data_IF_936840946065
#
_entry.id   IF_936840946065
#
_cell.length_a   1.000
_cell.length_b   1.000
_cell.length_c   1.000
_cell.angle_alpha   90.00
_cell.angle_beta   90.00
_cell.angle_gamma   90.00
#
_symmetry.space_group_name_H-M   'P 1'
#
loop_
_entity.id
_entity.type
_entity.pdbx_description
1 polymer ?
#
# COMPACT_ATOMS: atom_id res chain seq x y z
N UNK A 1 -18.44 -13.77 16.04
CA UNK A 1 -17.77 -13.72 15.55
C UNK A 1 -16.87 -12.46 16.41
N UNK A 2 -15.03 -12.20 16.87
CA UNK A 2 -14.90 -11.53 17.05
C UNK A 2 -14.55 -10.12 16.63
N UNK A 3 -14.46 -8.69 16.55
CA UNK A 3 -14.31 -7.65 16.71
C UNK A 3 -12.32 -7.59 16.66
N UNK A 4 -11.71 -7.60 16.01
CA UNK A 4 -9.96 -7.57 15.88
C UNK A 4 -9.70 -6.28 15.01
N UNK A 5 -8.87 -4.90 15.89
CA UNK A 5 -8.06 -4.31 14.96
C UNK A 5 -7.01 -4.90 15.50
N UNK A 6 -5.64 -4.75 14.82
CA UNK A 6 -4.09 -5.05 14.87
C UNK A 6 -3.45 -3.56 13.77
N UNK A 7 -2.13 -3.24 14.62
CA UNK A 7 -1.47 -2.30 14.24
C UNK A 7 0.01 -2.48 14.48
N UNK A 8 0.84 -1.82 13.67
CA UNK A 8 2.18 -1.81 13.89
C UNK A 8 2.73 -1.35 15.82
N UNK A 9 3.30 -1.71 16.29
CA UNK A 9 4.04 -1.73 17.83
C UNK A 9 4.06 -0.19 17.58
N UNK A 10 4.44 -0.02 16.88
CA UNK A 10 4.89 2.03 17.06
C UNK A 10 4.97 2.27 15.32
N UNK A 11 4.29 3.52 15.16
CA UNK A 11 4.42 4.08 13.77
C UNK A 11 5.33 5.47 14.47
N UNK A 12 6.05 5.72 13.89
CA UNK A 12 7.30 7.09 14.07
C UNK A 12 7.19 7.81 12.66
N UNK A 13 6.99 8.86 12.34
CA UNK A 13 7.43 9.92 11.38
C UNK A 13 7.67 11.27 11.25
N UNK A 14 8.31 11.31 10.71
CA UNK A 14 9.25 13.04 10.84
C UNK A 14 9.98 13.48 9.68
N UNK A 15 10.72 14.48 9.96
CA UNK A 15 11.64 14.91 9.24
C UNK A 15 13.25 14.60 9.87
N UNK A 16 14.31 13.73 8.92
CA UNK A 16 15.54 13.73 9.68
C UNK A 16 15.29 12.32 10.71
N UNK A 17 14.49 11.10 10.48
CA UNK A 17 14.25 10.60 11.70
C UNK A 17 14.87 9.48 11.52
N UNK A 18 15.53 9.02 10.28
CA UNK A 18 16.40 8.38 9.85
C UNK A 18 17.94 8.61 10.72
N UNK A 19 18.56 9.85 11.36
CA UNK A 19 19.09 10.18 11.97
C UNK A 19 19.84 9.72 13.34
N UNK A 20 18.54 9.35 13.80
CA UNK A 20 17.73 9.18 15.09
C UNK A 20 17.34 7.41 15.04
N UNK A 21 17.30 6.89 13.82
CA UNK A 21 17.30 5.43 13.77
C UNK A 21 17.11 4.48 15.05
N UNK A 22 18.74 4.75 15.22
CA UNK A 22 19.08 3.88 16.21
C UNK A 22 18.57 3.59 17.55
N UNK A 23 18.68 5.21 17.96
CA UNK A 23 17.77 5.36 19.38
C UNK A 23 16.21 4.54 19.34
N UNK A 24 15.17 4.74 18.14
CA UNK A 24 14.26 4.14 18.12
C UNK A 24 14.52 2.44 18.30
N UNK A 25 15.51 2.03 17.63
CA UNK A 25 15.76 0.13 17.87
C UNK A 25 16.20 -0.21 18.60
N UNK A 26 17.15 0.43 19.40
CA UNK A 26 18.09 -0.19 20.95
C UNK A 26 16.95 -0.79 21.79
N UNK A 27 15.80 -0.40 21.83
CA UNK A 27 15.07 -1.24 23.11
C UNK A 27 14.81 -2.61 22.16
N UNK A 28 14.81 -3.08 20.70
CA UNK A 28 13.85 -3.92 20.58
C UNK A 28 15.38 -4.86 20.65
N UNK A 29 16.44 -4.81 19.43
CA UNK A 29 17.60 -5.40 19.84
C UNK A 29 19.16 -4.61 19.62
N UNK A 30 20.25 -5.53 19.97
CA UNK A 30 21.40 -4.61 19.89
C UNK A 30 21.96 -5.29 18.64
N UNK A 31 21.87 -5.97 17.55
CA UNK A 31 22.43 -6.34 16.25
C UNK A 31 21.37 -6.95 15.33
N UNK A 32 21.74 -6.11 14.38
CA UNK A 32 20.69 -5.86 13.06
C UNK A 32 21.02 -6.12 11.77
N UNK A 33 20.13 -6.90 11.46
CA UNK A 33 20.22 -7.24 9.41
C UNK A 33 19.37 -5.81 9.14
N UNK A 34 20.62 -4.94 8.26
CA UNK A 34 19.80 -3.79 7.36
C UNK A 34 19.82 -4.44 6.29
N UNK A 35 18.16 -4.65 5.46
CA UNK A 35 18.06 -4.94 4.01
C UNK A 35 17.66 -3.63 3.67
N UNK A 36 17.93 -3.44 2.46
CA UNK A 36 18.09 -2.04 1.59
C UNK A 36 18.57 -2.30 0.11
N UNK A 37 17.60 -1.86 -0.55
CA UNK A 37 17.97 -1.84 -2.27
C UNK A 37 19.02 -0.79 -2.48
N UNK A 38 19.81 -1.04 -3.82
CA UNK A 38 21.25 -0.44 -3.71
C UNK A 38 20.71 0.80 -3.86
N UNK A 39 19.94 1.33 -4.18
CA UNK A 39 19.60 2.90 -4.62
C UNK A 39 19.34 3.19 -3.61
N UNK A 40 18.73 2.94 -2.37
CA UNK A 40 18.40 3.57 -1.13
C UNK A 40 19.79 3.06 -0.33
N UNK A 41 20.28 2.07 0.05
CA UNK A 41 21.88 2.23 0.27
C UNK A 41 22.62 3.43 -0.18
N UNK A 42 23.07 3.34 -1.70
CA UNK A 42 23.29 4.39 -1.87
C UNK A 42 23.23 6.04 -1.53
N UNK A 43 22.27 6.38 -0.86
CA UNK A 43 21.84 7.55 -0.07
C UNK A 43 21.84 7.65 1.70
N UNK A 44 21.38 6.12 1.70
CA UNK A 44 21.04 6.46 3.48
C UNK A 44 21.84 5.63 3.98
N UNK A 45 22.93 4.72 3.17
CA UNK A 45 24.05 3.53 4.30
C UNK A 45 24.55 5.04 5.24
N UNK A 46 25.43 5.59 4.90
CA UNK A 46 26.23 6.63 6.01
C UNK A 46 25.46 7.19 7.24
N UNK A 47 24.36 7.71 6.69
CA UNK A 47 23.34 8.10 7.77
C UNK A 47 22.65 6.95 9.05
N UNK A 48 22.62 5.62 8.50
CA UNK A 48 22.21 4.45 9.23
C UNK A 48 23.45 4.21 10.09
N UNK A 49 24.44 4.05 9.20
CA UNK A 49 25.58 3.95 10.20
C UNK A 49 26.37 4.54 11.61
N UNK A 50 25.80 5.78 11.31
CA UNK A 50 25.90 6.75 12.38
C UNK A 50 25.46 6.69 12.94
N UNK A 51 24.07 6.76 12.45
CA UNK A 51 22.87 6.21 13.73
C UNK A 51 23.28 5.23 14.70
N UNK A 52 23.31 4.51 14.09
CA UNK A 52 23.20 2.77 14.42
C UNK A 52 24.66 2.85 15.80
N UNK A 53 25.48 3.47 15.11
CA UNK A 53 26.82 3.54 16.13
C UNK A 53 26.39 4.38 17.10
N UNK A 54 25.77 5.80 17.15
CA UNK A 54 25.45 6.53 18.18
C UNK A 54 24.48 6.08 19.20
N UNK A 55 23.53 4.84 18.46
CA UNK A 55 23.02 4.23 19.91
C UNK A 55 24.09 2.94 20.31
N UNK A 56 25.31 2.81 20.19
CA UNK A 56 25.80 1.33 20.62
C UNK A 56 24.90 0.40 19.92
N UNK A 57 24.92 0.31 18.42
CA UNK A 57 24.17 -0.93 17.70
C UNK A 57 25.05 -1.73 17.13
N UNK A 58 25.08 -2.39 16.60
CA UNK A 58 25.62 -3.32 15.38
C UNK A 58 24.70 -3.43 14.16
N UNK A 59 25.03 -3.02 12.92
CA UNK A 59 24.44 -3.10 11.65
C UNK A 59 25.44 -4.26 10.57
N UNK A 60 24.73 -5.47 10.29
CA UNK A 60 25.18 -5.94 8.81
C UNK A 60 24.15 -5.69 7.98
N UNK A 61 24.76 -4.65 7.07
CA UNK A 61 24.36 -4.40 5.95
C UNK A 61 24.34 -5.58 4.56
N UNK A 62 22.84 -5.58 4.02
CA UNK A 62 22.64 -6.26 3.14
C UNK A 62 22.00 -6.00 2.01
N UNK A 63 22.24 -5.58 0.57
CA UNK A 63 21.59 -5.17 -0.53
C UNK A 63 20.30 -6.30 -0.80
N UNK A 64 19.60 -5.71 -1.06
CA UNK A 64 18.46 -6.58 -1.37
C UNK A 64 18.66 -6.56 -2.69
N UNK A 65 18.66 -8.36 -2.84
CA UNK A 65 18.59 -9.07 -4.68
C UNK A 65 17.49 -8.58 -5.78
N UNK A 66 16.67 -7.76 -5.25
CA UNK A 66 15.67 -7.65 -6.06
C UNK A 66 14.11 -7.63 -5.95
N UNK A 67 14.08 -9.19 -5.92
CA UNK A 67 13.04 -9.90 -5.59
C UNK A 67 12.44 -10.32 -4.38
N UNK A 68 11.17 -10.31 -4.14
CA UNK A 68 10.80 -11.10 -2.75
C UNK A 68 10.47 -12.54 -3.02
N UNK A 69 11.53 -13.21 -3.08
CA UNK A 69 11.47 -14.55 -3.09
C UNK A 69 11.85 -15.34 -1.76
N UNK A 70 11.70 -16.80 -1.85
CA UNK A 70 12.14 -17.69 -0.86
C UNK A 70 13.38 -17.81 -1.03
N UNK A 71 14.04 -17.74 -2.57
CA UNK A 71 15.82 -17.91 -2.34
C UNK A 71 16.23 -16.98 -1.55
N UNK A 72 15.80 -15.74 -2.30
CA UNK A 72 16.30 -14.23 -1.52
C UNK A 72 16.09 -14.36 0.09
N UNK A 73 15.30 -14.49 0.35
CA UNK A 73 14.94 -14.77 2.08
C UNK A 73 15.76 -15.86 2.88
N UNK A 74 15.90 -16.82 2.26
CA UNK A 74 16.65 -18.16 2.51
C UNK A 74 18.54 -17.68 2.32
N UNK A 75 18.99 -16.65 1.72
CA UNK A 75 19.94 -15.98 1.19
C UNK A 75 20.45 -15.03 2.74
N UNK A 76 19.20 -13.95 2.73
CA UNK A 76 19.41 -13.11 3.56
C UNK A 76 19.57 -13.55 5.08
N UNK A 77 19.07 -15.08 5.52
CA UNK A 77 18.96 -15.53 6.86
C UNK A 77 20.16 -16.41 7.08
N UNK A 78 20.58 -16.97 5.99
CA UNK A 78 22.09 -17.26 6.17
C UNK A 78 23.06 -16.12 6.47
N UNK A 79 23.18 -15.07 6.08
CA UNK A 79 23.89 -13.75 6.32
C UNK A 79 23.60 -13.79 7.93
N UNK A 80 22.47 -13.45 8.65
CA UNK A 80 21.89 -13.03 9.48
C UNK A 80 22.27 -14.10 10.26
N UNK A 81 22.10 -15.10 10.25
CA UNK A 81 22.68 -16.46 10.98
C UNK A 81 24.45 -16.21 11.47
N UNK A 82 24.96 -15.93 10.35
CA UNK A 82 26.98 -15.86 10.22
C UNK A 82 26.67 -14.45 11.31
N UNK A 83 26.30 -13.38 11.00
CA UNK A 83 26.81 -12.53 11.92
C UNK A 83 25.56 -11.98 13.17
N UNK A 84 25.19 -13.07 13.50
CA UNK A 84 24.23 -13.20 14.81
C UNK A 84 23.31 -11.94 15.11
N UNK A 85 23.11 -11.78 14.19
CA UNK A 85 21.94 -10.88 13.92
C UNK A 85 20.26 -11.01 14.81
N UNK A 86 19.99 -10.43 15.71
CA UNK A 86 18.60 -10.34 16.37
C UNK A 86 17.64 -10.30 16.20
N UNK A 87 17.46 -8.77 14.77
CA UNK A 87 16.21 -8.13 14.29
C UNK A 87 16.67 -8.00 12.66
N UNK A 88 16.00 -7.54 12.13
CA UNK A 88 15.88 -7.64 10.83
C UNK A 88 14.87 -5.42 10.66
N UNK A 89 15.95 -4.92 9.88
CA UNK A 89 15.36 -3.54 9.55
C UNK A 89 15.48 -3.45 7.88
N UNK A 90 13.92 -3.86 7.64
CA UNK A 90 13.94 -3.90 6.22
C UNK A 90 13.71 -2.13 5.80
N UNK A 91 14.45 -1.21 4.82
CA UNK A 91 14.50 0.19 3.91
C UNK A 91 14.36 -0.12 2.86
N UNK A 92 13.37 0.63 2.03
CA UNK A 92 13.13 0.90 1.05
C UNK A 92 11.72 0.71 0.42
N UNK A 93 11.18 0.09 -0.76
CA UNK A 93 10.06 0.10 -1.44
C UNK A 93 9.55 -1.53 -0.87
N UNK A 94 8.16 -1.63 -1.16
CA UNK A 94 7.46 -2.58 -1.11
C UNK A 94 8.02 -3.94 -1.14
N UNK A 95 8.77 -4.34 -2.29
CA UNK A 95 9.53 -6.12 -2.13
C UNK A 95 10.42 -6.29 -1.26
N UNK A 96 11.57 -4.78 -0.83
CA UNK A 96 12.30 -5.17 0.21
C UNK A 96 11.98 -5.05 1.35
N UNK A 97 10.76 -4.26 1.81
CA UNK A 97 10.14 -4.54 3.38
C UNK A 97 9.17 -5.42 3.37
N UNK A 98 8.73 -6.47 2.14
CA UNK A 98 7.77 -7.76 2.73
C UNK A 98 8.91 -8.62 2.94
N UNK A 99 10.01 -8.70 1.74
CA UNK A 99 11.36 -9.65 2.28
C UNK A 99 11.68 -9.44 3.83
N UNK A 100 11.80 -7.81 3.98
CA UNK A 100 12.61 -7.89 5.50
C UNK A 100 11.53 -8.49 6.65
N UNK A 101 10.07 -8.42 6.50
CA UNK A 101 8.87 -8.60 7.10
C UNK A 101 8.94 -10.44 7.03
N UNK A 102 9.36 -10.91 5.90
CA UNK A 102 9.11 -12.60 5.88
C UNK A 102 10.48 -13.28 6.31
N UNK A 103 11.19 -12.65 6.56
CA UNK A 103 12.99 -13.00 6.58
C UNK A 103 12.84 -12.70 8.25
N UNK A 104 12.11 -12.08 8.63
CA UNK A 104 12.30 -11.70 10.46
C UNK A 104 10.79 -13.07 10.86
N UNK A 105 10.09 -13.39 10.45
CA UNK A 105 9.15 -14.56 10.92
C UNK A 105 9.93 -15.33 10.25
N UNK A 106 10.91 -15.73 9.36
CA UNK A 106 11.13 -17.28 9.51
C UNK A 106 12.62 -17.01 10.98
N UNK A 107 12.72 -16.44 10.92
CA UNK A 107 14.15 -16.12 11.91
C UNK A 107 14.01 -16.15 13.71
N UNK A 108 12.02 -15.81 13.33
CA UNK A 108 11.59 -15.66 14.74
C UNK A 108 11.87 -14.65 16.24
N UNK A 109 12.49 -13.06 14.74
CA UNK A 109 13.02 -12.02 15.27
C UNK A 109 12.24 -10.70 15.37
N UNK A 110 12.55 -9.26 15.90
CA UNK A 110 11.28 -8.31 15.64
C UNK A 110 12.47 -7.51 14.52
N UNK A 111 11.29 -6.84 13.79
CA UNK A 111 11.39 -6.22 12.51
C UNK A 111 11.08 -5.22 12.79
N UNK A 112 11.41 -4.00 12.46
CA UNK A 112 11.71 -2.43 12.00
C UNK A 112 10.94 -2.19 9.96
N UNK A 113 10.18 -1.57 9.95
CA UNK A 113 9.89 -1.23 8.25
C UNK A 113 10.44 0.09 8.34
N UNK A 114 11.56 1.07 7.36
CA UNK A 114 11.69 2.34 6.93
C UNK A 114 11.07 2.59 5.45
N UNK A 115 10.08 2.32 5.01
CA UNK A 115 9.78 2.73 3.67
C UNK A 115 10.74 4.18 3.41
N UNK A 116 10.89 4.10 1.91
CA UNK A 116 11.14 5.34 1.87
C UNK A 116 10.72 6.23 0.51
N UNK A 117 9.23 5.55 0.33
CA UNK A 117 8.28 5.71 -0.66
C UNK A 117 6.89 5.61 0.26
N UNK A 118 5.86 6.49 -0.15
CA UNK A 118 4.52 6.59 0.46
C UNK A 118 3.74 6.06 -0.99
N UNK A 119 4.12 4.89 -1.37
CA UNK A 119 3.34 4.25 -2.95
C UNK A 119 1.87 3.11 -2.64
N UNK A 120 2.03 2.69 -1.67
CA UNK A 120 0.98 1.98 -0.89
C UNK A 120 0.86 1.90 0.72
N UNK A 121 0.13 0.91 0.95
CA UNK A 121 0.02 0.81 2.61
C UNK A 121 0.10 -0.42 3.17
N UNK A 122 1.07 -1.07 2.37
CA UNK A 122 1.82 -2.60 2.82
C UNK A 122 2.67 -2.31 3.75
N UNK A 123 3.51 -1.43 4.26
CA UNK A 123 3.94 -1.09 5.31
C UNK A 123 4.13 -1.37 6.90
N UNK A 124 2.66 -1.22 6.88
CA UNK A 124 2.12 -1.63 8.12
C UNK A 124 1.57 -2.81 8.43
N UNK A 125 1.56 -4.02 7.24
CA UNK A 125 0.46 -5.28 7.13
C UNK A 125 1.37 -5.64 8.02
N UNK A 126 0.46 -7.04 8.58
CA UNK A 126 1.15 -8.36 8.56
C UNK A 126 1.45 -9.40 7.25
N UNK A 127 1.65 -8.96 6.33
CA UNK A 127 1.63 -9.30 5.21
C UNK A 127 2.73 -9.53 4.49
N UNK A 128 3.27 -10.31 3.69
CA UNK A 128 4.36 -9.98 2.55
C UNK A 128 3.79 -10.88 1.38
N UNK A 129 3.91 -10.42 -0.05
CA UNK A 129 3.85 -11.05 -1.25
C UNK A 129 5.11 -11.42 -1.28
N UNK A 130 5.01 -12.52 -1.70
CA UNK A 130 6.33 -14.04 -2.06
C UNK A 130 5.75 -14.20 -3.53
N UNK A 131 7.44 -13.79 -4.33
CA UNK A 131 7.06 -13.65 -5.52
C UNK A 131 8.45 -14.95 -5.81
N UNK A 132 8.28 -15.48 -7.26
CA UNK A 132 9.28 -16.64 -8.00
C UNK A 132 10.71 -15.67 -8.24
N UNK A 133 11.46 -15.90 -8.25
CA UNK A 133 12.89 -15.02 -8.66
C UNK A 133 12.88 -14.53 -9.76
N UNK A 134 11.71 -15.24 -10.78
CA UNK A 134 11.28 -14.27 -12.10
C UNK A 134 10.28 -13.23 -12.07
N UNK A 135 10.13 -13.57 -10.85
CA UNK A 135 9.13 -12.02 -10.19
C UNK A 135 7.51 -12.09 -10.47
N UNK A 136 7.14 -13.35 -11.03
CA UNK A 136 5.94 -13.74 -11.10
C UNK A 136 5.14 -14.33 -9.73
N UNK A 137 3.61 -14.13 -9.42
CA UNK A 137 3.36 -13.94 -7.65
C UNK A 137 3.50 -15.51 -7.70
N UNK A 138 3.67 -15.74 -6.05
CA UNK A 138 3.93 -17.16 -5.63
C UNK A 138 2.49 -17.04 -4.88
N UNK A 139 2.82 -16.46 -3.56
CA UNK A 139 2.08 -16.54 -2.44
C UNK A 139 1.52 -15.31 -1.53
N UNK A 140 0.12 -15.10 -0.90
CA UNK A 140 0.72 -14.61 0.08
C UNK A 140 1.08 -15.25 1.40
N UNK A 141 1.76 -14.54 2.66
CA UNK A 141 2.56 -15.02 4.07
C UNK A 141 1.88 -14.13 4.53
N UNK A 142 0.82 -14.74 5.38
CA UNK A 142 0.16 -14.70 5.98
C UNK A 142 1.35 -14.35 7.50
N UNK A 143 1.70 -13.00 8.35
CA UNK A 143 1.96 -13.03 9.39
C UNK A 143 1.48 -12.88 10.87
N UNK A 144 2.07 -13.26 11.73
CA UNK A 144 0.97 -13.41 12.80
C UNK A 144 1.52 -12.21 13.26
N UNK A 145 1.81 -11.20 13.52
CA UNK A 145 2.00 -9.87 14.01
C UNK A 145 2.68 -9.18 12.76
N UNK A 146 2.08 -7.55 12.88
CA UNK A 146 2.47 -6.66 12.01
C UNK A 146 4.01 -6.36 12.76
N UNK A 147 4.83 -5.23 11.90
CA UNK A 147 5.74 -5.03 12.04
C UNK A 147 5.97 -4.07 14.05
N UNK A 148 7.05 -4.53 14.36
CA UNK A 148 7.42 -3.83 15.34
C UNK A 148 7.54 -2.42 15.78
N UNK A 149 8.01 -1.81 14.93
CA UNK A 149 7.94 -0.28 14.03
C UNK A 149 7.94 -0.55 12.37
N UNK A 150 7.10 0.52 12.00
CA UNK A 150 7.55 1.60 11.07
C UNK A 150 7.93 3.10 11.37
N UNK A 151 9.16 3.16 10.56
CA UNK A 151 9.85 4.51 10.37
C UNK A 151 9.81 5.17 9.63
N UNK A 152 9.18 6.49 8.84
CA UNK A 152 8.76 7.01 8.02
C UNK A 152 9.87 8.31 8.31
N UNK A 153 10.79 8.47 7.32
CA UNK A 153 11.58 10.21 7.58
C UNK A 153 10.84 10.65 6.09
N UNK A 154 10.21 11.59 6.38
CA UNK A 154 9.11 12.75 5.59
C UNK A 154 10.00 13.98 4.69
N UNK A 155 11.60 13.75 5.06
CA UNK A 155 12.74 13.97 4.03
C UNK A 155 12.69 13.17 2.58
N UNK A 156 13.09 11.87 3.37
CA UNK A 156 13.12 11.09 2.26
C UNK A 156 12.10 10.27 1.35
N UNK A 157 10.57 10.42 1.83
CA UNK A 157 9.89 10.60 0.99
C UNK A 157 9.52 11.61 -0.11
N UNK A 158 9.47 13.29 0.69
CA UNK A 158 9.50 14.39 -0.09
C UNK A 158 10.51 13.77 -1.61
N UNK A 159 11.54 13.95 -0.99
CA UNK A 159 12.79 13.46 -2.34
C UNK A 159 12.53 12.18 -3.26
N UNK A 160 11.44 11.20 -3.34
CA UNK A 160 11.06 10.45 -4.08
C UNK A 160 9.96 11.02 -5.38
N UNK A 161 10.36 10.41 -6.13
CA UNK A 161 9.13 10.90 -7.39
C UNK A 161 7.77 10.98 -7.26
N UNK A 162 6.85 12.11 -7.29
CA UNK A 162 5.79 12.61 -6.72
C UNK A 162 4.53 11.71 -7.23
N UNK A 163 4.63 10.71 -8.72
CA UNK A 163 3.88 10.03 -8.92
C UNK A 163 4.00 8.73 -7.98
N UNK A 164 4.61 8.57 -7.10
CA UNK A 164 5.16 7.64 -6.13
C UNK A 164 3.53 7.97 -4.88
N UNK A 165 3.65 9.13 -4.84
CA UNK A 165 2.88 9.62 -3.67
C UNK A 165 1.40 9.62 -3.94
N UNK A 166 1.11 9.99 -5.60
CA UNK A 166 0.14 9.96 -6.22
C UNK A 166 -0.54 8.38 -5.94
N UNK A 167 0.23 7.52 -6.39
CA UNK A 167 -0.44 5.92 -6.15
C UNK A 167 -0.64 5.81 -5.01
N UNK A 168 0.14 6.19 -3.93
CA UNK A 168 -0.41 5.80 -2.39
C UNK A 168 -1.69 6.40 -2.25
N UNK A 169 -1.90 7.75 -2.81
CA UNK A 169 -3.26 8.24 -2.68
C UNK A 169 -4.40 7.18 -3.14
N UNK A 170 -4.08 6.88 -4.51
CA UNK A 170 -4.42 6.17 -5.41
C UNK A 170 -5.17 4.78 -4.33
N UNK A 171 -4.11 3.85 -4.13
CA UNK A 171 -4.16 2.70 -3.01
C UNK A 171 -4.93 3.26 -1.72
N UNK A 172 -4.70 4.69 -0.97
CA UNK A 172 -5.01 4.56 0.33
C UNK A 172 -6.84 5.14 0.45
N UNK A 173 -7.32 5.68 -1.18
CA UNK A 173 -8.38 6.01 -1.31
C UNK A 173 -9.34 4.58 -1.26
N UNK A 174 -8.96 3.46 -2.07
CA UNK A 174 -9.87 2.27 -1.85
C UNK A 174 -10.30 2.01 0.44
N UNK A 175 -9.25 2.37 0.60
CA UNK A 175 -9.61 1.72 2.04
C UNK A 175 -10.77 2.11 2.82
N UNK A 176 -11.20 3.26 2.87
CA UNK A 176 -12.47 4.03 3.06
C UNK A 176 -13.57 3.27 2.50
N UNK A 177 -14.02 3.24 1.20
CA UNK A 177 -14.91 2.30 0.12
C UNK A 177 -15.02 0.99 0.93
N UNK A 178 -14.04 0.16 0.84
CA UNK A 178 -13.76 -1.30 0.80
C UNK A 178 -14.14 -1.51 2.55
N UNK A 179 -13.81 -0.78 2.90
CA UNK A 179 -14.35 -1.16 4.96
C UNK A 179 -15.35 -0.77 5.11
N UNK A 180 -16.28 0.07 4.63
CA UNK A 180 -17.31 0.53 4.58
C UNK A 180 -18.51 -0.60 4.47
N UNK A 181 -18.00 -1.02 2.88
CA UNK A 181 -18.60 -2.23 2.41
C UNK A 181 -18.57 -3.30 3.40
N UNK A 182 -17.59 -3.81 3.82
CA UNK A 182 -16.80 -4.86 4.74
C UNK A 182 -18.02 -4.88 6.02
N UNK A 183 -18.06 -3.36 7.13
CA UNK A 183 -18.64 -3.33 8.04
C UNK A 183 -20.30 -3.53 7.85
N UNK A 184 -21.08 -2.74 6.78
CA UNK A 184 -22.08 -3.67 6.15
C UNK A 184 -22.58 -4.80 5.86
N UNK A 185 -21.71 -5.62 5.17
CA UNK A 185 -21.78 -6.92 4.93
C UNK A 185 -21.73 -7.70 6.00
N UNK A 186 -20.77 -7.38 6.98
CA UNK A 186 -20.11 -7.97 8.25
C UNK A 186 -19.30 -9.27 7.62
N UNK A 187 -18.30 -8.49 6.82
CA UNK A 187 -17.13 -9.61 6.18
C UNK A 187 -16.10 -9.86 7.35
N UNK A 188 -15.68 -10.99 7.37
CA UNK A 188 -14.33 -10.89 8.34
C UNK A 188 -13.18 -10.27 7.53
N UNK A 189 -12.17 -9.47 8.33
CA UNK A 189 -11.24 -8.76 7.39
C UNK A 189 -9.55 -9.45 7.47
N UNK A 190 -9.06 -8.76 6.90
CA UNK A 190 -7.26 -9.50 6.99
C UNK A 190 -6.90 -9.76 8.53
N UNK A 191 -7.30 -9.04 9.39
CA UNK A 191 -6.88 -9.56 10.80
C UNK A 191 -7.82 -10.53 11.29
N UNK A 192 -8.31 -11.05 10.97
CA UNK A 192 -9.25 -12.56 11.32
C UNK A 192 -10.54 -12.15 12.22
N UNK A 193 -10.93 -10.72 12.37
CA UNK A 193 -12.20 -10.68 13.08
C UNK A 193 -12.94 -9.65 11.95
N UNK A 194 -13.95 -9.06 12.69
CA UNK A 194 -15.12 -8.13 11.42
C UNK A 194 -14.48 -7.06 12.58
N UNK A 195 -14.71 -5.72 10.85
CA UNK A 195 -13.96 -4.38 11.53
C UNK A 195 -14.63 -4.10 12.85
N UNK A 196 -14.37 -3.49 13.59
CA UNK A 196 -13.88 -2.39 14.11
C UNK A 196 -14.68 -1.40 14.52
N UNK A 197 -15.03 -0.21 15.35
CA UNK A 197 -15.30 1.28 15.16
C UNK A 197 -13.60 1.66 14.74
N UNK A 198 -12.97 1.47 15.65
CA UNK A 198 -11.89 2.17 15.56
C UNK A 198 -11.30 1.71 14.27
N UNK A 199 -11.22 1.02 13.64
CA UNK A 199 -10.40 0.86 11.87
C UNK A 199 -11.25 1.52 11.29
N UNK A 200 -12.59 1.19 11.50
CA UNK A 200 -13.99 2.29 10.43
C UNK A 200 -13.50 3.90 10.27
N UNK A 201 -13.36 4.02 11.90
CA UNK A 201 -12.68 5.50 11.86
C UNK A 201 -11.35 6.06 11.24
N UNK A 202 -10.66 5.05 11.37
CA UNK A 202 -9.35 5.45 10.85
C UNK A 202 -9.63 5.40 9.20
N UNK A 203 -10.13 4.50 8.56
CA UNK A 203 -9.91 4.61 7.36
C UNK A 203 -11.25 5.74 6.67
N UNK A 204 -12.11 6.46 7.70
CA UNK A 204 -12.51 7.26 6.60
C UNK A 204 -12.33 8.83 7.36
N UNK A 205 -10.89 8.78 8.34
CA UNK A 205 -10.50 9.57 8.30
C UNK A 205 -8.90 9.53 7.28
N UNK A 206 -8.48 8.69 6.72
CA UNK A 206 -8.06 8.37 5.57
C UNK A 206 -8.74 9.08 4.89
N UNK A 207 -9.72 8.67 4.42
CA UNK A 207 -10.33 9.62 3.24
C UNK A 207 -10.53 11.05 3.00
N UNK A 208 -11.28 11.50 4.50
CA UNK A 208 -11.19 12.82 4.68
C UNK A 208 -10.02 13.52 4.23
N UNK A 209 -8.79 13.28 5.27
CA UNK A 209 -7.24 13.36 4.86
C UNK A 209 -6.65 13.66 3.60
N UNK A 210 -7.21 12.82 1.80
CA UNK A 210 -7.12 12.45 1.20
C UNK A 210 -7.70 13.65 0.57
N UNK A 211 -8.94 14.00 0.45
CA UNK A 211 -9.24 15.40 0.17
C UNK A 211 -9.03 16.35 0.66
N UNK A 212 -9.03 16.18 2.08
CA UNK A 212 -8.75 17.54 2.44
C UNK A 212 -6.85 18.36 2.20
N UNK A 213 -5.97 17.39 2.05
CA UNK A 213 -4.80 17.46 1.46
C UNK A 213 -4.06 16.97 1.11
N UNK A 214 -4.70 16.71 -0.66
CA UNK A 214 -4.15 15.79 -1.45
C UNK A 214 -3.29 16.52 -2.51
N UNK A 215 -4.03 17.49 -2.82
CA UNK A 215 -3.36 18.35 -4.07
C UNK A 215 -2.19 19.20 -3.31
N UNK A 216 -2.08 19.71 -2.24
CA UNK A 216 -1.54 20.22 -1.59
C UNK A 216 -0.25 19.95 -1.06
N UNK A 217 -0.52 18.46 -0.94
CA UNK A 217 0.83 17.51 -0.52
C UNK A 217 1.22 17.38 -1.84
N UNK A 218 0.95 16.34 -2.92
CA UNK A 218 1.12 16.80 -4.41
C UNK A 218 2.37 17.97 -4.72
N UNK A 219 1.71 19.15 -4.37
CA UNK A 219 2.89 20.03 -4.87
C UNK A 219 3.99 20.50 -4.36
N UNK A 220 3.32 19.94 -3.06
CA UNK A 220 4.90 19.64 -2.00
C UNK A 220 5.80 18.67 -2.65
N UNK A 221 5.78 17.43 -2.66
CA UNK A 221 6.11 16.42 -3.48
C UNK A 221 7.12 16.82 -4.92
N UNK A 222 6.42 17.72 -5.32
CA UNK A 222 6.82 17.96 -6.96
C UNK A 222 8.02 18.94 -6.65
N UNK A 223 8.17 19.72 -5.59
CA UNK A 223 9.01 20.59 -5.12
C UNK A 223 10.24 20.08 -3.93
N UNK A 224 9.91 19.08 -4.21
CA UNK A 224 10.89 18.14 -2.85
C UNK A 224 10.72 18.32 -1.45
N UNK A 225 10.30 19.22 -0.92
CA UNK A 225 9.53 19.45 0.32
C UNK A 225 8.42 19.23 1.38
N UNK A 226 9.21 19.56 2.65
CA UNK A 226 8.35 18.83 3.54
C UNK A 226 7.43 19.93 3.82
N UNK A 227 6.23 19.31 3.82
CA UNK A 227 5.05 20.11 4.07
C UNK A 227 3.66 19.40 5.41
N UNK A 228 3.33 20.46 6.42
CA UNK A 228 2.16 19.82 6.99
C UNK A 228 1.48 19.02 6.12
N UNK A 229 0.38 19.65 5.25
CA UNK A 229 0.23 18.20 4.09
C UNK A 229 0.93 17.25 3.37
N UNK A 230 1.82 17.51 3.47
CA UNK A 230 2.68 16.36 2.75
C UNK A 230 2.87 15.02 4.16
N UNK A 231 3.41 16.14 5.30
CA UNK A 231 3.07 14.44 6.62
C UNK A 231 1.61 13.94 6.81
N UNK A 232 0.52 14.65 6.39
CA UNK A 232 -0.91 14.05 6.62
C UNK A 232 -1.00 13.12 5.27
N UNK A 233 -0.33 13.28 4.29
CA UNK A 233 -0.44 12.64 3.26
C UNK A 233 0.31 11.11 3.39
N UNK A 234 1.38 11.68 3.71
CA UNK A 234 2.59 10.39 4.37
C UNK A 234 1.51 9.77 5.07
N UNK A 235 1.30 10.15 6.67
CA UNK A 235 0.48 9.11 6.97
C UNK A 235 -0.70 8.48 7.11
N UNK A 236 -1.73 9.35 5.83
CA UNK A 236 -2.48 8.56 5.30
C UNK A 236 -2.48 7.25 4.62
N UNK A 237 -1.37 7.68 3.50
CA UNK A 237 -1.12 6.20 2.91
C UNK A 237 -0.19 5.45 3.82
N UNK A 238 0.72 5.52 4.78
CA UNK A 238 1.10 4.57 5.21
C UNK A 238 0.49 3.48 6.27
N UNK A 239 -0.07 4.44 7.49
CA UNK A 239 -0.97 4.34 8.51
C UNK A 239 -1.97 4.19 8.35
N UNK A 240 -2.81 5.26 8.12
CA UNK A 240 -4.20 5.50 8.30
C UNK A 240 -4.72 4.27 7.09
N UNK A 241 -3.91 4.36 5.73
CA UNK A 241 -4.81 3.07 5.19
C UNK A 241 -4.05 1.61 5.53
N UNK A 242 -3.25 1.30 6.05
CA UNK A 242 -2.23 0.37 6.22
C UNK A 242 -3.55 -0.25 7.49
N UNK A 243 -3.61 0.41 8.44
CA UNK A 243 -4.70 -0.44 9.54
C UNK A 243 -5.71 -0.13 8.80
N UNK A 244 -6.56 0.73 8.40
CA UNK A 244 -7.86 0.72 7.70
C UNK A 244 -8.55 -0.18 6.95
N UNK A 245 -7.49 -1.07 5.81
CA UNK A 245 -7.35 -2.02 4.92
C UNK A 245 -7.21 -2.86 5.83
N UNK A 246 -6.25 -3.48 6.76
CA UNK A 246 -5.69 -4.47 7.32
C UNK A 246 -7.52 -4.84 8.52
N UNK A 247 -7.75 -3.79 9.33
CA UNK A 247 -8.30 -4.54 9.80
C UNK A 247 -9.65 -3.63 9.92
N UNK A 248 -9.89 -3.02 8.92
CA UNK A 248 -11.71 -2.66 7.73
C UNK A 248 -11.92 -3.43 7.26
N UNK A 249 -10.99 -4.13 6.32
CA UNK A 249 -11.52 -5.20 5.37
C UNK A 249 -11.33 -4.24 3.96
N UNK A 250 -10.95 -5.37 2.72
CA UNK A 250 -10.98 -5.42 1.21
C UNK A 250 -12.33 -6.09 0.63
N UNK A 251 -12.17 -5.50 -0.34
CA UNK A 251 -13.90 -5.68 -1.01
C UNK A 251 -13.75 -5.56 -2.62
N UNK A 252 -14.52 -4.67 -3.32
CA UNK A 252 -14.38 -5.02 -5.02
C UNK A 252 -13.04 -4.16 -5.59
N UNK A 253 -13.00 -3.00 -4.75
CA UNK A 253 -11.65 -2.24 -5.34
C UNK A 253 -10.16 -2.91 -5.88
N UNK A 254 -9.86 -3.57 -4.65
CA UNK A 254 -8.75 -4.63 -4.74
C UNK A 254 -9.15 -6.07 -5.49
N UNK A 255 -10.26 -6.48 -5.22
CA UNK A 255 -10.28 -7.50 -6.25
C UNK A 255 -10.50 -7.06 -7.97
N UNK A 256 -10.70 -5.97 -8.25
CA UNK A 256 -10.87 -5.67 -9.74
C UNK A 256 -9.67 -5.18 -9.89
N UNK A 257 -8.53 -4.56 -8.99
CA UNK A 257 -7.51 -4.65 -9.42
C UNK A 257 -6.43 -5.86 -9.43
N UNK A 258 -6.63 -6.96 -8.48
CA UNK A 258 -6.47 -8.41 -9.37
C UNK A 258 -6.94 -8.72 -10.48
N UNK A 259 -8.39 -8.82 -10.79
CA UNK A 259 -8.44 -8.96 -11.74
C UNK A 259 -8.08 -8.11 -13.52
N UNK A 260 -7.73 -6.93 -12.96
CA UNK A 260 -6.89 -6.30 -14.05
C UNK A 260 -5.41 -6.64 -14.37
N UNK A 261 -4.99 -7.43 -13.36
CA UNK A 261 -3.75 -8.47 -13.69
C UNK A 261 -3.67 -9.20 -14.87
N UNK A 262 -4.49 -9.89 -15.34
CA UNK A 262 -5.22 -10.33 -16.19
C UNK A 262 -5.22 -9.80 -17.52
N UNK A 263 -5.11 -8.85 -17.66
CA UNK A 263 -5.01 -7.60 -19.07
C UNK A 263 -3.38 -6.76 -18.90
N UNK A 264 -2.61 -7.35 -20.29
CA UNK A 264 -1.60 -6.81 -19.75
C UNK A 264 -1.22 -5.29 -20.37
N UNK A 265 -1.69 -4.66 -20.84
CA UNK A 265 -2.08 -2.93 -21.42
C UNK A 265 -1.49 -2.13 -19.85
N UNK A 266 -2.25 -2.24 -18.67
CA UNK A 266 -1.96 -1.80 -17.51
C UNK A 266 -1.07 -2.01 -16.71
N UNK A 267 -0.06 -2.88 -17.31
CA UNK A 267 0.55 -3.83 -16.19
C UNK A 267 2.11 -2.78 -15.59
N UNK A 268 2.00 -1.25 -16.42
CA UNK A 268 3.25 -0.68 -16.40
C UNK A 268 2.64 0.20 -15.47
N UNK A 269 1.69 0.62 -15.07
CA UNK A 269 0.99 1.41 -13.82
C UNK A 269 1.18 0.83 -12.27
N UNK A 270 1.71 1.73 -11.61
CA UNK A 270 1.41 1.13 -10.43
C UNK A 270 0.35 0.89 -9.55
N UNK A 271 0.69 0.05 -8.28
CA UNK A 271 -1.03 -0.16 -7.91
C UNK A 271 -1.61 0.32 -7.89
N UNK A 272 -1.36 1.29 -6.99
CA UNK A 272 -2.78 2.68 -6.63
C UNK A 272 -3.25 3.37 -7.76
N UNK A 273 -2.45 3.77 -8.53
CA UNK A 273 -2.96 3.84 -10.31
C UNK A 273 -3.99 3.11 -10.47
N UNK A 274 -4.13 1.88 -10.45
CA UNK A 274 -5.08 1.42 -10.83
C UNK A 274 -6.20 1.22 -10.25
N UNK A 275 -5.99 0.83 -8.52
CA UNK A 275 -6.62 1.28 -7.24
C UNK A 275 -7.82 2.47 -7.74
N UNK A 276 -7.09 3.29 -8.15
CA UNK A 276 -7.86 4.53 -7.92
C UNK A 276 -9.37 4.42 -8.82
N UNK A 277 -9.02 4.04 -9.82
CA UNK A 277 -9.92 3.77 -11.22
C UNK A 277 -11.05 2.56 -10.78
N UNK A 278 -10.35 1.75 -10.02
CA UNK A 278 -11.41 0.35 -9.14
C UNK A 278 -11.89 0.95 -7.95
N UNK A 279 -11.68 1.90 -7.77
CA UNK A 279 -12.33 2.48 -6.01
C UNK A 279 -13.77 2.88 -6.96
N UNK A 280 -13.81 3.77 -8.12
CA UNK A 280 -14.66 4.66 -8.97
C UNK A 280 -15.52 3.41 -9.45
N UNK A 281 -15.06 2.11 -10.20
CA UNK A 281 -15.76 1.01 -10.37
C UNK A 281 -16.98 0.49 -9.25
N UNK A 282 -16.19 0.54 -7.87
CA UNK A 282 -16.61 -0.37 -6.52
C UNK A 282 -17.97 1.12 -6.34
N UNK A 283 -17.79 2.42 -6.55
CA UNK A 283 -18.58 3.03 -5.97
C UNK A 283 -19.75 2.86 -7.03
N UNK A 284 -20.04 2.67 -8.57
CA UNK A 284 -20.73 2.09 -9.42
C UNK A 284 -21.35 1.17 -8.85
N UNK A 285 -20.69 0.12 -8.61
CA UNK A 285 -21.32 -1.40 -7.78
C UNK A 285 -21.89 -0.96 -6.82
N UNK A 286 -21.78 -0.18 -6.03
CA UNK A 286 -22.71 0.21 -4.45
C UNK A 286 -23.91 0.69 -5.12
N UNK A 287 -24.31 1.33 -6.28
CA UNK A 287 -24.97 2.18 -6.72
C UNK A 287 -24.82 3.75 -5.93
N UNK A 288 -23.64 4.21 -5.26
CA UNK A 288 -23.63 5.50 -5.00
C UNK A 288 -23.86 6.42 -5.38
N UNK A 289 -24.32 7.98 -4.51
CA UNK A 289 -24.57 9.34 -4.94
C UNK A 289 -23.51 9.39 -6.33
N UNK A 290 -24.01 10.18 -6.90
CA UNK A 290 -23.61 11.25 -8.23
C UNK A 290 -22.56 11.97 -7.24
N UNK A 291 -22.40 12.84 -6.34
CA UNK A 291 -21.25 13.57 -5.87
C UNK A 291 -20.23 12.93 -5.31
N UNK A 292 -20.73 11.48 -4.94
CA UNK A 292 -19.74 10.53 -3.79
C UNK A 292 -18.50 10.33 -5.30
N UNK A 293 -19.36 9.97 -5.82
CA UNK A 293 -18.15 9.47 -7.66
C UNK A 293 -17.92 10.78 -7.81
N UNK A 294 -18.22 11.67 -8.03
CA UNK A 294 -17.60 13.41 -8.44
C UNK A 294 -15.95 13.65 -7.68
N UNK A 295 -16.64 13.60 -6.44
CA UNK A 295 -15.76 13.46 -5.68
C UNK A 295 -14.49 12.96 -5.37
N UNK A 296 -14.48 11.78 -5.89
CA UNK A 296 -13.92 10.57 -5.99
C UNK A 296 -13.14 11.11 -7.75
N UNK A 297 -13.73 11.15 -8.47
CA UNK A 297 -13.07 11.34 -9.42
C UNK A 297 -12.06 12.94 -9.92
N UNK A 298 -12.51 13.95 -8.94
CA UNK A 298 -11.95 15.16 -9.06
C UNK A 298 -10.70 15.16 -8.20
N UNK A 299 -10.47 14.28 -6.87
CA UNK A 299 -9.64 14.14 -6.42
C UNK A 299 -8.41 13.03 -7.30
N UNK A 300 -9.21 12.56 -7.72
CA UNK A 300 -7.75 11.56 -8.73
C UNK A 300 -7.54 12.66 -9.52
N UNK A 301 -8.55 13.20 -10.75
CA UNK A 301 -7.88 13.93 -11.34
C UNK A 301 -6.72 15.25 -10.53
N UNK A 302 -6.73 15.68 -9.68
CA UNK A 302 -6.40 16.85 -9.35
C UNK A 302 -5.10 16.20 -8.97
N UNK A 303 -4.51 15.26 -8.37
CA UNK A 303 -3.43 14.48 -8.10
C UNK A 303 -3.09 13.72 -9.55
N UNK A 304 -3.40 13.77 -10.29
CA UNK A 304 -2.91 12.76 -11.62
C UNK A 304 -2.91 11.42 -11.72
N UNK A 305 -3.97 11.18 -11.26
CA UNK A 305 -4.36 9.16 -10.88
C UNK A 305 -5.63 9.01 -12.02
N UNK A 306 -5.36 7.94 -12.73
CA UNK A 306 -6.41 7.47 -14.09
C UNK A 306 -7.68 7.53 -13.25
N UNK A 307 -8.84 8.16 -14.24
CA UNK A 307 -10.32 7.75 -13.70
C UNK A 307 -10.69 7.22 -15.29
N UNK A 308 -10.10 6.89 -16.14
CA UNK A 308 -10.67 6.33 -17.17
C UNK A 308 -9.72 5.06 -17.69
N UNK A 309 -9.91 4.21 -18.43
CA UNK A 309 -9.51 3.34 -19.82
C UNK A 309 -8.30 3.16 -20.28
N UNK A 310 -8.57 4.30 -20.87
CA UNK A 310 -7.48 4.93 -22.24
C UNK A 310 -6.25 5.45 -20.99
N UNK A 311 -6.67 6.33 -20.02
CA UNK A 311 -5.77 6.78 -19.21
C UNK A 311 -4.81 5.59 -18.53
N UNK A 312 -5.43 4.34 -18.21
CA UNK A 312 -4.76 2.88 -18.04
C UNK A 312 -4.36 2.22 -19.12
N UNK A 313 -4.21 2.79 -20.20
CA UNK A 313 -3.47 2.41 -22.15
C UNK A 313 -4.59 1.30 -22.13
N UNK A 314 -6.09 1.02 -21.49
CA UNK A 314 -6.74 0.08 -22.21
C UNK A 314 -8.10 0.68 -23.22
N UNK A 315 -7.40 0.50 -24.23
CA UNK A 315 -7.48 1.23 -25.58
C UNK A 315 -8.46 0.36 -26.70
N UNK A 316 -8.18 -0.92 -27.11
CA UNK A 316 -9.04 -1.52 -27.57
C UNK A 316 -9.22 -2.70 -27.15
N UNK A 317 -10.52 -3.70 -27.82
CA UNK A 317 -10.83 -4.39 -27.35
C UNK A 317 -11.76 -4.40 -26.02
N UNK A 318 -11.73 -3.45 -25.35
CA UNK A 318 -12.59 -2.96 -24.16
C UNK A 318 -13.56 -3.78 -23.81
N UNK A 319 -14.48 -4.02 -24.45
CA UNK A 319 -15.64 -5.16 -24.22
C UNK A 319 -14.81 -6.46 -23.55
N UNK A 320 -14.12 -7.30 -24.03
CA UNK A 320 -13.42 -8.31 -24.08
C UNK A 320 -12.22 -8.75 -22.72
N UNK A 321 -11.56 -7.25 -22.95
CA UNK A 321 -11.05 -7.12 -21.56
C UNK A 321 -11.63 -6.67 -20.16
N UNK A 322 -12.88 -6.56 -20.16
CA UNK A 322 -13.82 -5.95 -19.50
C UNK A 322 -14.30 -7.09 -19.09
N UNK A 323 -14.66 -7.97 -19.75
CA UNK A 323 -15.23 -9.44 -19.38
C UNK A 323 -13.97 -10.55 -18.29
N UNK A 324 -12.71 -10.09 -19.29
CA UNK A 324 -11.79 -10.82 -18.31
C UNK A 324 -11.47 -10.40 -16.95
N UNK A 325 -11.55 -9.22 -16.91
CA UNK A 325 -10.90 -8.48 -15.71
C UNK A 325 -12.46 -8.82 -14.64
N UNK A 326 -13.62 -8.75 -14.89
CA UNK A 326 -14.94 -8.99 -14.14
C UNK A 326 -14.91 -10.56 -13.91
N UNK A 327 -14.39 -11.54 -14.34
CA UNK A 327 -14.55 -13.10 -14.45
C UNK A 327 -13.11 -13.12 -13.47
N UNK A 328 -12.13 -12.68 -13.53
CA UNK A 328 -11.61 -13.00 -12.71
C UNK A 328 -11.46 -12.19 -11.25
N UNK A 329 -12.30 -10.94 -11.44
CA UNK A 329 -12.21 -10.23 -10.13
C UNK A 329 -13.30 -11.11 -9.07
N UNK A 330 -13.83 -11.81 -9.89
CA UNK A 330 -14.94 -12.70 -8.88
C UNK A 330 -14.71 -14.34 -8.92
N UNK A 331 -13.46 -14.59 -8.91
CA UNK A 331 -13.13 -15.89 -8.78
C UNK A 331 -13.19 -16.06 -7.37
N UNK A 332 -12.81 -17.35 -7.01
CA UNK A 332 -13.02 -18.07 -5.28
C UNK A 332 -11.76 -17.67 -5.06
N UNK A 333 -11.96 -16.87 -3.62
CA UNK A 333 -11.29 -16.02 -2.78
C UNK A 333 -11.01 -14.72 -2.71
N UNK A 334 -11.39 -14.11 -3.79
CA UNK A 334 -11.53 -12.41 -4.05
C UNK A 334 -11.93 -11.90 -2.69
N UNK A 335 -11.39 -10.84 -2.59
CA UNK A 335 -12.49 -10.09 -1.65
C UNK A 335 -13.62 -9.34 -2.20
N UNK A 336 -13.91 -9.44 -3.66
CA UNK A 336 -15.20 -9.25 -3.98
C UNK A 336 -16.41 -9.69 -3.34
N UNK A 337 -16.18 -10.62 -2.62
CA UNK A 337 -17.28 -12.01 -1.75
C UNK A 337 -17.67 -11.21 -0.67
N UNK A 338 -16.66 -10.29 0.14
CA UNK A 338 -17.16 -8.90 0.49
C UNK A 338 -17.96 -7.78 0.91
N UNK A 339 -18.39 -7.68 -0.80
CA UNK A 339 -19.63 -6.96 -1.29
C UNK A 339 -20.70 -6.95 -0.38
N UNK A 340 -21.61 -5.78 0.59
CA UNK A 340 -23.29 -6.34 0.22
C UNK A 340 -24.30 -6.75 -0.61
N UNK A 341 -24.35 -7.90 -0.59
CA UNK A 341 -25.73 -8.86 -1.24
C UNK A 341 -24.86 -9.35 -2.25
N UNK A 342 -23.62 -9.79 -2.52
CA UNK A 342 -23.27 -10.44 -3.34
C UNK A 342 -23.02 -9.38 -5.10
N UNK A 343 -22.31 -10.11 -5.71
CA UNK A 343 -21.42 -9.00 -7.06
C UNK A 343 -21.51 -10.40 -8.22
N UNK A 344 -21.73 -10.58 -9.06
CA UNK A 344 -21.53 -11.46 -10.38
C UNK A 344 -20.80 -10.64 -10.81
N UNK A 345 -20.13 -11.38 -12.03
CA UNK A 345 -19.67 -10.96 -13.39
C UNK A 345 -20.13 -9.75 -14.13
N UNK A 346 -21.22 -9.94 -14.05
CA UNK A 346 -22.23 -9.64 -14.88
C UNK A 346 -22.07 -7.87 -14.58
N UNK A 347 -22.26 -7.82 -13.13
CA UNK A 347 -22.57 -6.71 -12.35
C UNK A 347 -21.18 -5.82 -12.31
N UNK A 348 -19.81 -6.68 -12.48
CA UNK A 348 -18.55 -6.18 -12.61
C UNK A 348 -17.76 -5.28 -13.47
N UNK A 349 -18.87 -6.35 -14.61
CA UNK A 349 -18.61 -5.56 -16.60
C UNK A 349 -18.94 -4.52 -16.67
N UNK A 350 -20.24 -4.10 -15.64
CA UNK A 350 -21.49 -2.97 -16.32
C UNK A 350 -20.72 -1.97 -15.66
N UNK A 351 -20.22 -2.33 -14.28
CA UNK A 351 -19.86 -1.06 -13.40
C UNK A 351 -18.31 -0.57 -14.06
N UNK A 352 -17.56 -1.47 -14.70
CA UNK A 352 -16.33 -1.05 -15.36
C UNK A 352 -16.66 0.05 -16.85
N UNK A 353 -17.44 0.00 -17.36
CA UNK A 353 -17.75 0.24 -18.15
C UNK A 353 -18.51 1.76 -18.00
N UNK A 354 -19.48 1.85 -17.08
CA UNK A 354 -20.02 2.80 -16.50
C UNK A 354 -19.30 4.01 -15.57
N UNK A 355 -18.48 3.47 -15.34
CA UNK A 355 -16.78 4.00 -14.14
C UNK A 355 -16.29 4.77 -15.25
N UNK A 356 -15.86 3.69 -16.55
CA UNK A 356 -15.31 4.70 -17.45
C UNK A 356 -15.69 5.92 -18.06
N UNK A 357 -16.98 5.42 -18.31
CA UNK A 357 -17.83 6.76 -19.10
C UNK A 357 -18.03 7.96 -17.76
N UNK A 358 -17.96 7.74 -16.53
CA UNK A 358 -18.16 8.55 -15.73
C UNK A 358 -16.61 9.73 -15.94
N UNK A 359 -15.38 9.23 -15.87
CA UNK A 359 -14.96 9.48 -15.85
C UNK A 359 -13.86 10.01 -16.94
N UNK A 360 -14.69 9.81 -18.16
CA UNK A 360 -14.62 10.30 -19.59
C UNK A 360 -15.56 11.51 -20.00
N UNK A 361 -16.96 11.84 -19.28
CA UNK A 361 -17.76 12.89 -18.61
C UNK A 361 -16.88 14.02 -18.13
N UNK A 362 -16.51 13.23 -16.74
CA UNK A 362 -15.97 14.68 -16.04
C UNK A 362 -14.77 15.15 -16.22
N UNK A 363 -14.05 14.55 -17.85
CA UNK A 363 -13.06 15.01 -18.43
C UNK A 363 -13.48 16.24 -19.52
N UNK A 364 -14.13 16.13 -19.83
CA UNK A 364 -14.78 16.70 -21.01
C UNK A 364 -15.39 17.76 -20.32
N UNK A 365 -16.62 17.89 -18.55
CA UNK A 365 -16.49 18.78 -18.31
C UNK A 365 -15.40 19.76 -17.33
N UNK A 366 -14.43 19.34 -17.41
CA UNK A 366 -13.42 20.12 -16.81
C UNK A 366 -12.53 20.86 -17.93
N UNK A 367 -12.69 20.30 -18.95
CA UNK A 367 -11.89 21.27 -20.36
C UNK A 367 -12.74 22.05 -21.04
N UNK A 368 -14.24 22.59 -20.70
CA UNK A 368 -15.17 23.24 -20.59
C UNK A 368 -15.04 24.45 -19.57
#
# INVERSE_FOLDING_TARGET
>A
MDRIIQSPGKYIQGADVLTRLGDYLKPLATRWLVVGDKFVLGFAEETLRQSFKNAELHAEIAPFGGECSQNEIDRLKKLADSADCLAVLGIGGGKTLDTAKALAHFMDVPVAIAPTIASTDAPCSALSVIYTDSGEFDRYLMLPHNPNMVIVDTKVVAGAPARLLAAGIGDALATWFEARACSRSGATTMAGGKCTQAALALAELCYNTLLEEGEKAMLAAEQHVVTPALERIIEANTYLSGVGFESGGLAAAHAIHNGMTAVPDAHHFYHGEKVAFDTLTQLVLENAPVEEIETVAALCHSVGLPITLAQLNIKEDIPAKMRLIAEASCAEGETIHNMPGGVTPDQVYAALLVADQYGQRFLQEWEE
#
